data_IF_116443409078
#
_entry.id   IF_116443409078
#
_cell.length_a   1.000
_cell.length_b   1.000
_cell.length_c   1.000
_cell.angle_alpha   90.00
_cell.angle_beta   90.00
_cell.angle_gamma   90.00
#
_symmetry.space_group_name_H-M   'P 1'
#
loop_
_entity.id
_entity.type
_entity.pdbx_description
1 polymer ?
#
# COMPACT_ATOMS: atom_id res chain seq x y z
N UNK A 1 -5.74 23.46 15.50
CA UNK A 1 -6.09 23.02 14.40
C UNK A 1 -7.58 22.70 14.47
N UNK A 2 -7.95 23.07 13.58
CA UNK A 2 -9.76 22.86 13.19
C UNK A 2 -9.92 21.32 12.75
N UNK A 3 -11.28 20.15 13.67
CA UNK A 3 -10.93 18.60 13.03
C UNK A 3 -11.05 18.93 11.63
N UNK A 4 -11.75 19.42 11.01
CA UNK A 4 -11.87 19.49 9.26
C UNK A 4 -10.81 19.59 9.00
N UNK A 5 -9.34 20.22 8.99
CA UNK A 5 -8.49 20.56 8.73
C UNK A 5 -7.37 19.11 8.54
N UNK A 6 -7.67 18.50 9.84
CA UNK A 6 -6.71 17.31 10.66
C UNK A 6 -7.55 16.19 9.74
N UNK A 7 -8.92 15.82 9.73
CA UNK A 7 -9.62 15.33 8.42
C UNK A 7 -8.75 15.25 6.89
N UNK A 8 -8.70 16.50 6.62
CA UNK A 8 -8.34 16.43 5.18
C UNK A 8 -6.86 15.49 4.89
N UNK A 9 -5.83 16.46 5.95
CA UNK A 9 -4.96 16.16 6.15
C UNK A 9 -4.75 14.50 5.95
N UNK A 10 -5.01 14.06 6.92
CA UNK A 10 -5.57 12.83 7.35
C UNK A 10 -6.10 11.63 6.04
N UNK A 11 -6.80 12.34 5.31
CA UNK A 11 -7.21 11.56 4.19
C UNK A 11 -6.36 12.34 2.79
N UNK A 12 -5.40 13.03 2.48
CA UNK A 12 -5.02 13.43 1.62
C UNK A 12 -3.20 11.95 1.86
N UNK A 13 -2.67 12.55 2.83
CA UNK A 13 -1.49 11.57 3.66
C UNK A 13 -2.09 10.07 2.54
N UNK A 14 -3.20 9.53 3.64
CA UNK A 14 -3.45 7.96 3.52
C UNK A 14 -3.42 8.22 1.84
N UNK A 15 -4.63 8.74 0.94
CA UNK A 15 -4.49 8.45 -0.47
C UNK A 15 -3.41 8.42 -1.09
N UNK A 16 -2.02 9.38 -0.69
CA UNK A 16 -1.24 9.57 -1.68
C UNK A 16 -0.24 8.52 -1.03
N UNK A 17 -0.29 7.86 -0.05
CA UNK A 17 0.52 6.59 0.51
C UNK A 17 -0.50 5.53 -0.26
N UNK A 18 -2.06 5.10 -0.01
CA UNK A 18 -2.17 3.74 -1.08
C UNK A 18 -1.84 4.28 -2.70
N UNK A 19 -1.88 5.09 -2.81
CA UNK A 19 -1.93 5.06 -4.61
C UNK A 19 -0.18 5.05 -5.20
N UNK A 20 0.88 5.23 -3.95
CA UNK A 20 2.55 5.15 -3.55
C UNK A 20 2.17 3.52 -3.59
N UNK A 21 1.43 2.88 -2.83
CA UNK A 21 1.15 1.25 -2.43
C UNK A 21 0.87 0.51 -3.80
N UNK A 22 -0.14 0.96 -4.23
CA UNK A 22 -0.60 0.36 -5.83
C UNK A 22 0.53 0.19 -6.49
N UNK A 23 1.04 1.73 -6.87
CA UNK A 23 2.52 1.69 -7.87
C UNK A 23 3.30 0.61 -7.34
N UNK A 24 3.73 0.60 -6.23
CA UNK A 24 4.71 -0.40 -6.17
C UNK A 24 4.27 -2.35 -5.88
N UNK A 25 2.89 -1.95 -5.76
CA UNK A 25 2.58 -3.32 -6.26
C UNK A 25 2.44 -4.13 -7.66
N UNK A 26 2.25 -2.76 -8.53
CA UNK A 26 1.89 -3.09 -9.57
C UNK A 26 3.76 -3.50 -10.34
N UNK A 27 4.94 -2.71 -9.27
CA UNK A 27 6.09 -2.80 -9.89
C UNK A 27 6.40 -4.41 -9.39
N UNK A 28 6.45 -4.93 -8.17
CA UNK A 28 6.60 -6.52 -8.04
C UNK A 28 5.60 -7.28 -8.58
N UNK A 29 4.43 -6.54 -9.26
CA UNK A 29 3.81 -8.48 -9.80
C UNK A 29 4.41 -7.95 -11.59
N UNK A 30 4.72 -6.73 -11.96
CA UNK A 30 5.38 -7.03 -13.05
C UNK A 30 6.41 -7.27 -13.44
N UNK A 31 7.32 -7.43 -12.26
CA UNK A 31 8.60 -8.27 -12.05
C UNK A 31 8.82 -9.33 -11.91
N UNK A 32 8.10 -9.66 -10.88
CA UNK A 32 8.23 -10.91 -10.23
C UNK A 32 7.04 -11.92 -10.91
N UNK A 33 5.91 -11.54 -11.67
CA UNK A 33 5.06 -12.77 -12.50
C UNK A 33 5.15 -12.18 -14.34
N UNK A 34 7.01 -12.28 -14.68
CA UNK A 34 7.04 -12.22 -15.98
C UNK A 34 8.11 -12.57 -15.91
N UNK A 35 7.97 -13.67 -17.22
CA UNK A 35 9.28 -14.46 -17.66
C UNK A 35 10.18 -14.15 -18.70
N UNK A 36 10.10 -12.56 -18.93
CA UNK A 36 11.24 -12.26 -19.65
C UNK A 36 12.24 -11.44 -18.99
N UNK A 37 13.63 -11.45 -18.98
CA UNK A 37 14.51 -11.43 -18.01
C UNK A 37 14.49 -9.64 -18.81
N UNK A 38 14.32 -8.84 -20.06
CA UNK A 38 14.31 -7.90 -19.84
C UNK A 38 13.17 -7.17 -19.40
N UNK A 39 12.10 -7.06 -18.38
CA UNK A 39 11.64 -6.54 -17.57
C UNK A 39 12.01 -5.73 -16.45
N UNK A 40 12.84 -6.33 -15.67
CA UNK A 40 13.78 -6.51 -14.23
C UNK A 40 14.92 -6.99 -14.61
N UNK A 41 16.05 -6.58 -15.04
CA UNK A 41 17.12 -7.33 -15.67
C UNK A 41 18.29 -7.20 -14.17
N UNK A 42 18.00 -6.42 -13.08
CA UNK A 42 18.66 -6.12 -12.18
C UNK A 42 17.79 -6.54 -10.83
N UNK A 43 16.34 -6.55 -11.00
CA UNK A 43 15.38 -7.28 -9.85
C UNK A 43 15.37 -5.87 -8.79
N UNK A 44 15.37 -4.78 -9.75
CA UNK A 44 15.09 -3.12 -8.79
C UNK A 44 13.91 -3.37 -8.36
N UNK A 45 13.18 -3.68 -9.25
CA UNK A 45 11.40 -3.44 -9.30
C UNK A 45 10.89 -4.34 -7.99
N UNK A 46 11.62 -5.46 -8.32
CA UNK A 46 11.32 -5.97 -7.13
C UNK A 46 11.63 -5.98 -5.41
N UNK A 47 13.11 -5.39 -5.67
CA UNK A 47 13.43 -4.76 -3.95
C UNK A 47 12.93 -3.80 -3.79
N UNK A 48 12.84 -2.58 -4.84
CA UNK A 48 12.70 -1.24 -4.24
C UNK A 48 10.69 -1.52 -4.13
N UNK A 49 10.13 -1.77 -5.15
CA UNK A 49 8.85 -2.25 -4.94
C UNK A 49 8.02 -2.74 -3.54
N UNK A 50 9.13 -3.70 -3.03
CA UNK A 50 8.76 -4.72 -1.70
C UNK A 50 9.02 -3.64 -0.75
N UNK A 51 9.98 -2.94 -0.63
CA UNK A 51 10.46 -1.96 0.86
C UNK A 51 9.24 -0.74 0.51
N UNK A 52 9.42 -0.14 -0.43
CA UNK A 52 8.82 0.90 -0.56
C UNK A 52 7.27 0.73 -0.17
N UNK A 53 6.52 -0.51 -1.16
CA UNK A 53 5.25 -0.65 -1.29
C UNK A 53 4.88 -0.75 0.51
N UNK A 54 5.24 -1.40 0.91
CA UNK A 54 5.07 -2.06 2.61
C UNK A 54 5.19 -0.44 3.39
N UNK A 55 5.88 0.24 3.56
CA UNK A 55 6.42 1.38 3.82
C UNK A 55 4.75 1.78 3.54
N UNK A 56 4.81 2.78 2.50
CA UNK A 56 3.60 2.90 1.75
C UNK A 56 2.31 2.69 2.26
N UNK A 57 1.99 1.30 2.38
CA UNK A 57 0.83 0.71 2.53
C UNK A 57 0.54 0.86 4.03
N UNK A 58 1.45 0.64 4.63
CA UNK A 58 1.50 0.91 6.54
C UNK A 58 1.01 1.76 6.29
N UNK A 59 1.63 3.24 6.09
CA UNK A 59 1.17 5.33 6.44
C UNK A 59 0.11 4.78 5.87
N UNK A 60 -0.69 4.49 4.23
CA UNK A 60 -2.18 4.29 4.35
C UNK A 60 -2.76 4.17 5.10
N UNK A 61 -2.87 2.52 5.19
CA UNK A 61 -3.59 1.63 6.51
C UNK A 61 -3.73 2.63 8.01
N UNK A 62 -2.53 3.63 8.87
CA UNK A 62 -2.70 4.20 9.66
C UNK A 62 -3.66 5.88 9.61
N UNK A 63 -3.42 6.10 8.43
CA UNK A 63 -3.67 7.18 8.09
C UNK A 63 -5.12 7.78 7.68
N UNK A 64 -5.51 6.71 6.24
CA UNK A 64 -6.17 7.32 5.73
C UNK A 64 -7.57 7.27 7.18
N UNK A 65 -7.78 6.01 8.19
CA UNK A 65 -8.74 6.14 9.19
C UNK A 65 -9.30 7.29 9.70
N UNK A 66 -7.77 8.59 9.70
CA UNK A 66 -8.21 9.86 10.41
C UNK A 66 -8.59 10.93 9.44
N UNK A 67 -9.14 10.51 8.07
CA UNK A 67 -10.04 11.23 7.43
C UNK A 67 -11.71 11.14 7.67
N UNK A 68 -11.53 10.24 8.75
CA UNK A 68 -12.90 9.91 9.04
C UNK A 68 -13.44 10.12 10.50
N UNK A 69 -15.08 10.19 10.39
CA UNK A 69 -15.50 10.57 12.14
C UNK A 69 -14.89 9.69 12.87
N UNK A 70 -14.84 10.33 14.10
CA UNK A 70 -14.44 8.75 15.10
C UNK A 70 -15.11 7.69 15.70
N UNK A 71 -16.59 7.77 15.73
CA UNK A 71 -17.32 6.81 15.75
C UNK A 71 -17.03 5.65 14.27
N UNK A 72 -16.78 6.52 13.14
CA UNK A 72 -16.69 5.05 12.20
C UNK A 72 -14.88 4.83 11.95
N UNK A 73 -13.57 5.34 12.81
CA UNK A 73 -12.11 5.57 12.59
C UNK A 73 -11.94 3.65 13.21
N UNK A 74 -12.18 3.71 14.23
CA UNK A 74 -12.14 1.95 14.58
C UNK A 74 -12.19 1.02 13.49
N UNK A 75 -13.74 1.28 13.03
CA UNK A 75 -14.17 -0.12 12.07
C UNK A 75 -12.91 -0.03 10.81
N UNK A 76 -12.98 1.51 10.66
CA UNK A 76 -12.41 1.80 9.03
C UNK A 76 -10.39 1.81 9.05
N UNK A 77 -9.69 1.44 10.65
CA UNK A 77 -8.31 1.12 11.09
C UNK A 77 -7.99 -0.66 10.89
N UNK A 78 -9.31 -1.33 10.81
CA UNK A 78 -9.87 -2.67 10.65
C UNK A 78 -9.39 -3.13 9.29
N UNK A 79 -10.22 -2.63 8.52
CA UNK A 79 -10.35 -2.73 7.45
C UNK A 79 -9.15 -2.33 6.51
N UNK A 80 -8.76 -1.01 6.63
CA UNK A 80 -7.46 -0.76 5.80
C UNK A 80 -6.31 -1.40 6.43
N UNK A 81 -6.20 -1.85 7.37
CA UNK A 81 -5.18 -2.91 7.88
C UNK A 81 -5.15 -4.36 7.57
N UNK A 82 -6.43 -4.78 7.52
CA UNK A 82 -6.81 -6.24 7.23
C UNK A 82 -6.62 -5.98 5.44
N UNK A 83 -7.17 -5.11 4.15
CA UNK A 83 -6.83 -4.95 2.87
C UNK A 83 -5.28 -4.67 2.29
N UNK A 84 -4.46 -3.85 3.67
CA UNK A 84 -3.32 -3.80 3.29
C UNK A 84 -2.17 -4.85 3.57
N UNK A 85 -2.76 -6.15 4.81
CA UNK A 85 -2.62 -7.14 4.76
C UNK A 85 -2.88 -8.42 3.93
N UNK A 86 -3.84 -8.50 3.16
CA UNK A 86 -4.09 -9.39 2.70
C UNK A 86 -3.59 -9.18 1.12
N UNK A 87 -3.62 -7.68 0.43
CA UNK A 87 -3.57 -7.81 -0.73
C UNK A 87 -1.86 -7.94 -1.06
N UNK A 88 -1.23 -7.40 0.17
CA UNK A 88 0.21 -7.65 -0.04
C UNK A 88 0.59 -8.77 0.33
N UNK A 89 0.21 -9.60 1.21
CA UNK A 89 0.66 -11.30 1.35
C UNK A 89 0.26 -11.92 0.38
N UNK A 90 -0.79 -11.56 -0.51
CA UNK A 90 -1.27 -12.50 -1.70
C UNK A 90 -0.66 -12.23 -2.61
N UNK A 91 0.15 -10.87 -3.24
CA UNK A 91 1.03 -10.65 -4.26
C UNK A 91 2.27 -11.36 -3.75
N UNK A 92 2.41 -11.06 -2.63
CA UNK A 92 4.10 -11.79 -2.65
C UNK A 92 4.01 -13.14 -2.56
N UNK A 93 3.31 -13.96 -1.70
CA UNK A 93 2.86 -15.18 -2.16
C UNK A 93 2.67 -15.72 -3.36
N UNK A 94 1.60 -15.12 -4.26
CA UNK A 94 1.73 -15.40 -5.95
C UNK A 94 3.28 -15.47 -6.51
N UNK A 95 4.00 -14.15 -6.20
CA UNK A 95 5.51 -14.31 -6.43
C UNK A 95 6.29 -14.74 -6.30
N UNK A 96 6.35 -15.61 -4.58
CA UNK A 96 7.14 -16.44 -3.83
C UNK A 96 6.97 -18.05 -4.77
N UNK A 97 5.62 -18.27 -4.68
CA UNK A 97 5.54 -19.60 -5.75
C UNK A 97 5.05 -19.57 -6.70
N UNK A 98 5.63 -18.74 -7.52
CA UNK A 98 5.71 -19.13 -8.85
C UNK A 98 7.25 -19.48 -9.60
#
# INVERSE_FOLDING_TARGET
MSPIIRRAVAGLLGSTAALLWLMCLYLVARSGLSSDPGIDPHGYGLMFGTVVGLIAGLLSAVSLPGALPVDRRRRATRWCLLLFVTVSAVLYAAVLLR
#
